data_IF_623106611898
#
_entry.id   IF_623106611898
#
_cell.length_a   1.000
_cell.length_b   1.000
_cell.length_c   1.000
_cell.angle_alpha   90.00
_cell.angle_beta   90.00
_cell.angle_gamma   90.00
#
_symmetry.space_group_name_H-M   'P 1'
#
loop_
_entity.id
_entity.type
_entity.pdbx_description
1 polymer ?
#
# COMPACT_ATOMS: atom_id res chain seq x y z
N UNK A 1 -0.18 -8.79 -9.19
CA UNK A 1 -1.30 -8.77 -10.00
C UNK A 1 -2.05 -7.37 -9.49
N UNK A 2 -2.34 -7.08 -10.68
CA UNK A 2 -3.15 -6.00 -10.47
C UNK A 2 -4.34 -6.07 -9.92
N UNK A 3 -5.03 -5.42 -8.75
CA UNK A 3 -6.50 -6.20 -8.24
C UNK A 3 -7.17 -5.08 -7.84
N UNK A 4 -8.18 -4.30 -8.51
CA UNK A 4 -8.90 -3.29 -7.66
C UNK A 4 -10.09 -3.80 -6.96
N UNK A 5 -10.34 -4.79 -6.84
CA UNK A 5 -11.58 -5.53 -6.03
C UNK A 5 -10.42 -5.39 -4.42
N UNK A 6 -9.38 -5.25 -4.16
CA UNK A 6 -8.76 -4.39 -2.91
C UNK A 6 -9.43 -3.38 -2.37
N UNK A 7 -9.35 -2.66 -3.46
CA UNK A 7 -10.51 -1.18 -3.20
C UNK A 7 -11.75 -1.11 -2.73
N UNK A 8 -11.99 -0.90 -1.40
CA UNK A 8 -13.71 -1.30 -1.20
C UNK A 8 -14.27 0.60 -1.39
N UNK A 9 -15.34 0.06 -2.24
CA UNK A 9 -15.95 1.86 -2.55
C UNK A 9 -16.04 2.16 -4.33
N UNK A 10 -16.03 3.24 -4.40
CA UNK A 10 -15.91 3.62 -6.14
C UNK A 10 -13.30 3.96 -6.02
N UNK A 11 -13.43 3.56 -6.96
CA UNK A 11 -11.81 3.65 -7.28
C UNK A 11 -11.91 5.11 -7.92
N UNK A 12 -12.63 5.60 -7.91
CA UNK A 12 -12.76 7.22 -8.73
C UNK A 12 -12.76 7.00 -10.03
N UNK A 13 -13.49 7.49 -10.84
CA UNK A 13 -13.48 8.16 -12.67
C UNK A 13 -12.32 9.34 -12.77
N UNK A 14 -11.83 8.87 -14.02
CA UNK A 14 -10.64 9.78 -14.64
C UNK A 14 -9.29 10.28 -13.93
N UNK A 15 -8.76 11.76 -13.40
CA UNK A 15 -7.93 11.59 -12.62
C UNK A 15 -8.04 11.34 -11.43
N UNK A 16 -9.35 10.60 -10.62
CA UNK A 16 -9.19 9.93 -9.38
C UNK A 16 -9.15 8.68 -9.45
N UNK A 17 -8.81 7.99 -10.09
CA UNK A 17 -8.43 6.55 -10.49
C UNK A 17 -7.86 5.90 -9.24
N UNK A 18 -7.94 5.30 -8.33
CA UNK A 18 -7.10 4.69 -8.22
C UNK A 18 -6.56 3.68 -8.32
N UNK A 19 -4.96 2.97 -7.95
CA UNK A 19 -4.80 1.17 -8.66
C UNK A 19 -4.21 0.73 -7.24
N UNK A 20 -5.14 0.10 -7.38
CA UNK A 20 -4.24 -1.38 -6.13
C UNK A 20 -3.44 -2.42 -7.05
N UNK A 21 -2.50 -2.57 -6.51
CA UNK A 21 -1.37 -3.81 -7.22
C UNK A 21 -1.10 -4.79 -5.77
N UNK A 22 -1.59 -6.20 -5.45
CA UNK A 22 -1.37 -7.40 -4.86
C UNK A 22 -0.08 -8.17 -5.08
N UNK A 23 0.67 -8.21 -4.48
CA UNK A 23 1.07 -10.13 -4.73
C UNK A 23 0.63 -10.94 -5.12
N UNK A 24 0.92 -11.55 -6.30
CA UNK A 24 0.55 -12.85 -7.08
C UNK A 24 -0.44 -13.53 -5.81
N UNK A 25 -1.96 -13.80 -5.49
CA UNK A 25 -2.12 -14.67 -4.88
C UNK A 25 -2.65 -16.10 -5.58
N UNK A 26 -1.93 -17.28 -4.96
CA UNK A 26 -2.30 -18.61 -5.48
C UNK A 26 -3.09 -19.27 -4.10
N UNK A 27 -3.82 -19.68 -4.70
CA UNK A 27 -4.48 -20.82 -3.52
C UNK A 27 -3.86 -21.50 -2.53
N UNK A 28 -2.58 -21.56 -2.76
CA UNK A 28 -1.60 -22.00 -1.46
C UNK A 28 -0.65 -20.68 -0.41
N UNK A 29 -1.02 -19.47 -0.99
CA UNK A 29 -0.10 -18.41 -0.55
C UNK A 29 -0.89 -16.89 -0.64
N UNK A 30 -1.64 -16.36 0.53
CA UNK A 30 -2.24 -15.34 0.51
C UNK A 30 -0.96 -13.96 -0.05
N UNK A 31 -1.60 -12.93 -0.53
CA UNK A 31 -0.60 -11.73 -0.63
C UNK A 31 -0.28 -11.23 0.21
N UNK A 32 1.23 -11.10 0.15
CA UNK A 32 1.79 -10.56 1.68
C UNK A 32 2.39 -8.97 1.70
N UNK A 33 1.87 -8.80 0.38
CA UNK A 33 2.20 -6.81 0.56
C UNK A 33 1.30 -6.61 -0.90
N UNK A 34 0.32 -4.98 -0.01
CA UNK A 34 0.46 -4.33 -1.19
C UNK A 34 0.12 -2.74 -1.71
N UNK A 35 0.17 -2.32 -2.65
CA UNK A 35 0.52 -0.93 -3.43
C UNK A 35 -0.75 -0.28 -3.89
N UNK A 36 -0.83 0.44 -3.44
CA UNK A 36 -2.05 1.64 -4.07
C UNK A 36 -1.99 2.84 -4.06
N UNK A 37 -2.04 3.51 -5.57
CA UNK A 37 -1.62 4.55 -6.03
C UNK A 37 -3.16 5.40 -5.73
N UNK A 38 -3.03 6.46 -4.99
CA UNK A 38 -4.12 7.70 -4.70
C UNK A 38 -3.49 8.77 -5.66
N UNK A 39 -3.87 9.56 -6.85
CA UNK A 39 -4.15 10.08 -7.34
C UNK A 39 -4.48 11.71 -6.77
N UNK A 40 -5.39 11.18 -5.73
CA UNK A 40 -5.87 12.35 -5.20
C UNK A 40 -5.90 11.82 -3.13
N UNK A 41 -6.06 13.32 -2.72
CA UNK A 41 -5.82 13.25 -1.31
C UNK A 41 -7.37 12.71 -0.39
N UNK A 42 -8.38 11.73 -0.98
CA UNK A 42 -9.32 11.11 -0.51
C UNK A 42 -9.41 10.06 0.06
N UNK A 43 -9.83 10.19 1.33
CA UNK A 43 -9.80 8.41 2.37
C UNK A 43 -10.01 7.43 1.62
N UNK A 44 -9.38 6.19 1.36
CA UNK A 44 -9.39 5.07 0.75
C UNK A 44 -9.75 4.26 2.00
N UNK A 45 -10.38 3.02 1.71
CA UNK A 45 -10.84 1.96 2.34
C UNK A 45 -10.40 0.18 1.71
N UNK A 46 -9.39 -0.26 2.61
CA UNK A 46 -8.78 -1.35 1.63
C UNK A 46 -9.70 -2.71 2.06
N UNK A 47 -9.62 -3.70 1.46
CA UNK A 47 -10.12 -4.20 2.15
C UNK A 47 -9.07 -6.14 2.36
N UNK A 48 -8.54 -5.58 3.40
CA UNK A 48 -7.33 -6.33 4.13
C UNK A 48 -7.76 -7.33 4.42
N UNK A 49 -8.96 -8.14 4.89
CA UNK A 49 -9.32 -9.46 5.08
C UNK A 49 -8.73 -10.08 3.85
N UNK A 50 -8.10 -10.15 3.01
CA UNK A 50 -7.74 -11.26 2.12
C UNK A 50 -6.31 -11.09 1.76
N UNK A 51 -5.10 -10.73 2.52
CA UNK A 51 -3.81 -10.67 2.81
C UNK A 51 -3.26 -11.54 3.94
N UNK A 52 -2.23 -11.67 3.96
CA UNK A 52 -1.23 -12.50 5.12
C UNK A 52 -0.97 -11.95 6.53
N UNK A 53 -0.93 -12.27 7.22
CA UNK A 53 -0.55 -11.59 8.28
C UNK A 53 -1.18 -11.44 9.31
N UNK A 54 -0.65 -11.17 10.62
CA UNK A 54 -1.87 -10.24 11.69
C UNK A 54 -1.08 -9.17 12.16
N UNK A 55 -0.45 -8.40 11.29
CA UNK A 55 0.21 -6.87 11.54
C UNK A 55 0.51 -6.26 10.55
N UNK A 56 0.06 -5.28 10.25
CA UNK A 56 0.28 -4.72 9.12
C UNK A 56 1.03 -3.17 9.21
N UNK A 57 2.86 -3.44 8.53
CA UNK A 57 3.25 -1.69 8.50
C UNK A 57 2.99 -1.12 6.99
N UNK A 58 2.43 0.47 7.39
CA UNK A 58 1.88 0.90 6.53
C UNK A 58 2.63 2.08 5.40
N UNK A 59 3.28 2.30 4.85
CA UNK A 59 4.33 3.63 4.16
C UNK A 59 3.04 4.54 3.01
N UNK A 60 3.04 5.94 3.12
CA UNK A 60 3.28 6.93 2.29
C UNK A 60 4.55 6.57 1.69
N UNK A 61 4.57 6.56 0.05
CA UNK A 61 5.53 6.34 -1.01
C UNK A 61 5.09 7.76 -2.31
N UNK A 62 5.83 8.90 -2.15
CA UNK A 62 5.96 9.54 -3.21
C UNK A 62 6.37 9.49 -4.47
N UNK A 63 5.58 8.55 -5.11
CA UNK A 63 6.59 8.57 -6.71
C UNK A 63 7.26 10.17 -7.31
N UNK A 64 6.86 11.08 -6.76
CA UNK A 64 7.42 12.57 -7.64
C UNK A 64 8.86 12.29 -7.07
N UNK A 65 8.99 12.10 -5.87
CA UNK A 65 10.62 12.22 -5.54
C UNK A 65 11.39 11.05 -4.62
N UNK A 66 10.54 10.18 -4.67
CA UNK A 66 10.67 8.89 -3.64
C UNK A 66 10.89 8.94 -2.39
N UNK A 67 10.00 9.70 -1.98
CA UNK A 67 10.04 10.16 -0.24
C UNK A 67 9.35 9.17 0.13
N UNK A 68 9.85 8.58 1.03
CA UNK A 68 9.00 7.98 1.95
C UNK A 68 8.60 7.94 3.59
N UNK A 69 6.94 7.69 3.74
CA UNK A 69 7.15 8.59 5.21
C UNK A 69 5.92 6.91 5.83
N UNK A 70 6.62 6.85 6.90
CA UNK A 70 5.59 6.09 8.10
C UNK A 70 4.56 6.37 8.68
N UNK A 71 3.53 5.47 8.25
CA UNK A 71 2.10 5.81 8.97
C UNK A 71 2.19 5.38 10.03
N UNK A 72 2.68 4.06 10.34
CA UNK A 72 2.93 3.15 11.26
C UNK A 72 2.42 1.62 11.03
N UNK A 73 2.21 1.09 12.07
CA UNK A 73 1.59 0.02 12.32
C UNK A 73 0.66 -0.61 13.15
N UNK A 74 -0.21 -1.40 12.36
CA UNK A 74 -1.91 -1.30 12.71
C UNK A 74 -2.01 -3.07 12.62
N UNK A 75 -2.46 -3.53 14.04
CA UNK A 75 -3.12 -5.08 13.99
C UNK A 75 -4.12 -4.97 12.53
N UNK A 76 -4.36 -6.25 12.07
CA UNK A 76 -5.16 -6.93 10.65
C UNK A 76 -6.40 -6.06 11.62
N UNK A 77 -7.34 -5.93 10.14
CA UNK A 77 -8.34 -6.08 10.78
C UNK A 77 -9.02 -6.19 8.91
N UNK A 78 -10.67 -6.97 8.97
CA UNK A 78 -11.02 -6.94 7.58
C UNK A 78 -10.76 -5.64 6.56
N UNK A 79 -10.94 -4.51 7.18
CA UNK A 79 -11.24 -3.32 6.17
C UNK A 79 -10.58 -2.18 7.20
N UNK A 80 -9.77 -1.44 6.30
CA UNK A 80 -8.30 -0.85 6.95
C UNK A 80 -8.82 0.70 6.04
N UNK A 81 -9.48 1.74 6.76
CA UNK A 81 -9.37 3.55 6.03
C UNK A 81 -7.97 4.32 6.53
N UNK A 82 -7.25 4.34 5.47
CA UNK A 82 -6.03 5.27 4.95
C UNK A 82 -6.33 6.62 4.27
N UNK A 83 -5.89 8.04 5.29
CA UNK A 83 -6.48 9.38 4.90
C UNK A 83 -4.93 9.94 5.14
N UNK A 84 -4.39 10.18 3.28
CA UNK A 84 -3.20 11.23 3.66
C UNK A 84 -3.60 12.61 4.38
N UNK A 85 -3.20 12.77 4.87
CA UNK A 85 -2.94 13.69 5.49
C UNK A 85 -1.92 14.90 5.27
N UNK A 86 -2.81 16.40 4.53
CA UNK A 86 -1.47 17.32 3.92
C UNK A 86 -1.89 17.01 2.93
N UNK A 87 -2.85 17.20 1.66
CA UNK A 87 -2.82 17.55 0.77
C UNK A 87 -1.51 17.00 -0.54
N UNK A 88 -1.20 16.15 -0.46
CA UNK A 88 -0.21 15.33 -1.06
C UNK A 88 -0.78 13.85 -2.16
N UNK A 89 -1.11 14.77 -3.69
CA UNK A 89 -1.64 14.11 -3.91
C UNK A 89 -1.03 13.04 -4.83
N UNK A 90 -1.03 12.27 -5.88
CA UNK A 90 -0.03 11.24 -6.63
C UNK A 90 0.79 10.20 -4.96
N UNK A 91 -0.28 10.08 -4.32
CA UNK A 91 0.73 9.57 -3.50
C UNK A 91 0.60 7.61 -3.42
N UNK A 92 1.32 6.73 -3.26
CA UNK A 92 1.14 5.53 -2.65
C UNK A 92 1.13 4.84 -1.77
N UNK A 93 0.21 4.59 -0.74
CA UNK A 93 0.32 3.25 0.27
C UNK A 93 0.93 1.98 0.27
N UNK A 94 1.80 1.93 0.89
CA UNK A 94 2.46 0.48 0.83
C UNK A 94 1.91 -0.40 1.98
N UNK A 95 1.35 -1.41 1.88
CA UNK A 95 1.17 -2.25 3.09
C UNK A 95 1.78 -3.15 3.34
N UNK A 96 3.00 -3.68 4.24
CA UNK A 96 3.66 -4.74 4.28
C UNK A 96 3.53 -5.46 5.45
N UNK A 97 2.91 -7.25 5.14
CA UNK A 97 2.81 -7.95 6.07
C UNK A 97 4.16 -8.13 6.79
N UNK A 98 4.33 -8.02 8.13
CA UNK A 98 5.17 -7.69 9.15
C UNK A 98 5.91 -8.96 9.36
N UNK A 99 5.20 -10.69 9.25
CA UNK A 99 6.07 -11.46 9.23
C UNK A 99 6.53 -12.08 7.80
N UNK A 100 6.18 -10.98 6.90
CA UNK A 100 7.34 -11.31 5.39
C UNK A 100 8.52 -11.03 5.86
N UNK A 101 8.93 -10.21 6.27
CA UNK A 101 9.95 -9.78 7.03
C UNK A 101 10.49 -8.68 5.81
N UNK A 102 9.69 -7.91 4.63
CA UNK A 102 10.20 -6.76 3.85
C UNK A 102 10.82 -5.80 4.48
N UNK A 103 12.00 -5.21 3.78
CA UNK A 103 12.76 -4.03 4.23
C UNK A 103 11.78 -2.62 4.25
N UNK A 104 12.32 -1.73 4.87
CA UNK A 104 11.71 -0.55 4.66
C UNK A 104 11.41 0.04 3.50
N UNK A 105 10.39 0.51 2.56
CA UNK A 105 10.72 1.05 1.03
C UNK A 105 11.23 1.88 0.78
N UNK A 106 11.99 2.18 -0.32
CA UNK A 106 12.99 3.05 -0.76
C UNK A 106 14.72 2.75 -0.11
N UNK A 107 14.67 1.31 0.48
CA UNK A 107 16.24 1.28 1.48
C UNK A 107 16.49 0.35 0.36
N UNK A 108 16.11 0.13 -1.15
CA UNK A 108 16.52 -1.10 -1.71
C UNK A 108 18.07 -0.33 -2.53
N UNK A 109 19.24 -0.65 -1.57
CA UNK A 109 20.65 -1.00 -1.96
C UNK A 109 21.31 0.74 -2.64
N UNK A 110 21.82 1.35 -1.90
CA UNK A 110 22.76 2.04 -2.00
C UNK A 110 23.86 1.29 -2.03
N UNK A 111 24.69 1.01 -3.43
CA UNK A 111 25.49 0.66 -4.10
C UNK A 111 26.86 1.10 -4.00
N UNK A 112 27.23 1.72 -2.97
CA UNK A 112 28.66 2.23 -2.81
C UNK A 112 29.71 1.58 -3.42
N UNK A 113 30.11 1.46 -4.98
CA UNK A 113 30.76 1.41 -5.29
C UNK A 113 32.06 2.10 -5.24
N UNK A 114 33.18 1.99 -4.34
CA UNK A 114 34.65 2.12 -4.11
C UNK A 114 35.31 2.14 -5.68
#
# INVERSE_FOLDING_TARGET
MPDQSFIIGDAGTGGDHAVATRDAENMFSPGTFAFVYLPTCRPITLRTARMSGTKFKAWYYSPVNGSVTRIGTFDKTDEMTFSPQGNTPDTVIVLDDMDAGYADPGTACRQSHG
#
